data_IF_090011903901
#
_entry.id   IF_090011903901
#
_cell.length_a   1.000
_cell.length_b   1.000
_cell.length_c   1.000
_cell.angle_alpha   90.00
_cell.angle_beta   90.00
_cell.angle_gamma   90.00
#
_symmetry.space_group_name_H-M   'P 1'
#
loop_
_entity.id
_entity.type
_entity.pdbx_description
1 polymer ?
#
# COMPACT_ATOMS: atom_id res chain seq x y z
N UNK A 1 22.76 -34.66 7.07
CA UNK A 1 21.40 -34.42 7.69
C UNK A 1 21.20 -33.58 8.77
N UNK A 2 21.39 -32.27 8.82
CA UNK A 2 21.61 -31.13 9.47
C UNK A 2 19.96 -30.84 9.73
N UNK A 3 20.17 -30.83 10.99
CA UNK A 3 18.34 -30.46 11.53
C UNK A 3 18.09 -29.50 11.07
N UNK A 4 16.32 -29.97 10.26
CA UNK A 4 15.55 -28.96 9.89
C UNK A 4 15.17 -27.92 11.39
N UNK A 5 15.36 -26.83 11.74
CA UNK A 5 15.10 -25.55 12.18
C UNK A 5 13.88 -25.81 12.65
N UNK A 6 12.59 -26.62 13.01
CA UNK A 6 11.54 -26.29 13.39
C UNK A 6 11.54 -24.98 13.18
N UNK A 7 10.52 -23.89 12.55
CA UNK A 7 9.94 -23.35 12.40
C UNK A 7 8.96 -23.00 13.50
N UNK A 8 9.06 -23.27 15.16
CA UNK A 8 8.53 -22.77 16.17
C UNK A 8 7.42 -21.52 15.59
N UNK A 9 6.19 -22.41 14.56
CA UNK A 9 4.91 -21.29 15.14
C UNK A 9 4.64 -20.88 16.26
N UNK A 10 5.16 -20.15 16.41
CA UNK A 10 4.16 -19.41 17.92
C UNK A 10 2.85 -19.30 17.50
N UNK A 11 2.18 -20.09 18.02
CA UNK A 11 0.63 -19.11 17.46
C UNK A 11 -0.03 -18.29 17.78
N UNK A 12 0.12 -17.39 16.19
CA UNK A 12 -0.25 -15.69 16.62
C UNK A 12 -1.55 -16.20 16.53
N UNK A 13 -1.75 -14.72 17.58
CA UNK A 13 -3.53 -14.72 18.21
C UNK A 13 -4.35 -13.81 17.04
N UNK A 14 -5.38 -14.37 16.33
CA UNK A 14 -5.53 -13.57 14.81
C UNK A 14 -7.19 -13.81 14.96
N UNK A 15 -7.91 -12.60 14.88
CA UNK A 15 -9.42 -12.93 14.98
C UNK A 15 -9.57 -12.45 13.30
N UNK A 16 -10.43 -13.37 12.61
CA UNK A 16 -10.71 -13.28 11.44
C UNK A 16 -10.13 -14.13 9.77
N UNK A 17 -9.31 -14.79 10.63
CA UNK A 17 -8.43 -15.77 9.96
C UNK A 17 -9.91 -17.05 9.31
N UNK A 18 -10.02 -16.88 7.56
CA UNK A 18 -10.87 -17.93 7.30
C UNK A 18 -10.06 -19.35 6.49
N UNK A 19 -10.41 -20.09 7.08
CA UNK A 19 -9.94 -21.68 6.79
C UNK A 19 -11.37 -22.17 6.17
N UNK A 20 -10.94 -22.49 4.05
CA UNK A 20 -12.01 -23.81 4.11
C UNK A 20 -11.38 -25.25 4.19
N UNK A 21 -11.74 -25.97 3.64
CA UNK A 21 -11.43 -27.10 3.40
C UNK A 21 -10.84 -26.80 2.34
N UNK A 22 -10.13 -27.44 1.65
CA UNK A 22 -9.21 -27.66 0.07
C UNK A 22 -10.44 -28.17 -1.38
N UNK A 23 -11.13 -29.68 -0.44
CA UNK A 23 -11.59 -30.40 -1.46
C UNK A 23 -12.79 -29.48 -2.00
N UNK A 24 -12.62 -29.95 -2.84
CA UNK A 24 -13.44 -29.10 -4.45
C UNK A 24 -13.10 -27.69 -4.03
N UNK A 25 -12.22 -27.02 -4.12
CA UNK A 25 -11.50 -25.25 -4.34
C UNK A 25 -10.10 -25.59 -5.23
N UNK A 26 -10.49 -24.66 -5.94
CA UNK A 26 -9.32 -23.71 -6.20
C UNK A 26 -7.83 -23.57 -4.92
N UNK A 27 -7.15 -24.08 -4.59
CA UNK A 27 -5.91 -23.34 -3.47
C UNK A 27 -5.29 -21.95 -4.43
N UNK A 28 -5.15 -21.42 -3.64
CA UNK A 28 -4.50 -20.05 -4.34
C UNK A 28 -3.55 -19.68 -3.12
N UNK A 29 -2.19 -19.67 -3.48
CA UNK A 29 -1.31 -19.18 -2.50
C UNK A 29 -1.41 -17.32 -2.59
N UNK A 30 -1.93 -16.67 -1.27
CA UNK A 30 -1.70 -14.98 -1.60
C UNK A 30 -0.44 -14.58 -0.66
N UNK A 31 0.59 -14.65 -1.25
CA UNK A 31 1.83 -14.15 -1.17
C UNK A 31 2.37 -12.59 -0.38
N UNK A 32 2.72 -11.89 0.69
CA UNK A 32 3.45 -10.94 0.58
C UNK A 32 4.44 -10.92 0.38
N UNK A 33 5.36 -10.23 0.12
CA UNK A 33 6.55 -10.38 -0.59
C UNK A 33 7.74 -9.56 0.53
N UNK A 34 6.98 -9.75 1.96
CA UNK A 34 7.63 -9.38 3.39
C UNK A 34 7.08 -9.77 4.64
N UNK A 35 7.35 -9.24 5.58
CA UNK A 35 7.32 -9.79 6.74
C UNK A 35 5.79 -9.45 7.07
N UNK A 36 5.38 -10.95 7.81
CA UNK A 36 4.19 -11.03 8.28
C UNK A 36 3.36 -9.73 9.47
N UNK A 37 4.40 -8.38 9.79
CA UNK A 37 4.07 -7.59 10.66
C UNK A 37 3.11 -6.34 9.53
N UNK A 38 4.50 -6.33 8.28
CA UNK A 38 4.04 -5.30 7.68
C UNK A 38 2.66 -5.91 6.47
N UNK A 39 2.50 -7.18 6.08
CA UNK A 39 1.64 -7.86 5.44
C UNK A 39 0.59 -7.44 6.01
N UNK A 40 0.04 -7.86 7.40
CA UNK A 40 -0.94 -7.74 8.10
C UNK A 40 -1.58 -6.24 8.42
N UNK A 41 -0.64 -5.21 8.56
CA UNK A 41 -1.18 -3.72 8.54
C UNK A 41 -1.08 -3.37 6.97
N UNK A 42 -1.06 -4.28 6.02
CA UNK A 42 -1.36 -3.35 4.58
C UNK A 42 -2.91 -4.56 4.01
N UNK A 43 -3.64 -2.80 4.09
CA UNK A 43 -5.39 -3.05 4.12
C UNK A 43 -5.46 -3.80 2.07
N UNK A 44 -4.27 -3.51 1.20
CA UNK A 44 -4.80 -4.29 0.28
C UNK A 44 -4.50 -5.33 0.23
N UNK A 45 -3.59 -5.86 1.03
CA UNK A 45 -3.32 -7.73 1.21
C UNK A 45 -5.05 -8.09 1.74
N UNK A 46 -5.31 -7.32 3.01
CA UNK A 46 -6.52 -7.76 3.28
C UNK A 46 -7.65 -7.62 2.97
N UNK A 47 -7.56 -6.65 1.58
CA UNK A 47 -8.67 -6.53 0.62
C UNK A 47 -8.70 -7.85 -0.40
N UNK A 48 -7.45 -8.00 -0.77
CA UNK A 48 -7.39 -9.27 -1.93
C UNK A 48 -7.74 -10.39 -0.83
N UNK A 49 -7.64 -11.03 0.39
CA UNK A 49 -7.72 -12.17 0.96
C UNK A 49 -9.02 -12.48 1.19
N UNK A 50 -9.79 -10.93 1.66
CA UNK A 50 -11.52 -11.21 2.05
C UNK A 50 -11.70 -11.87 0.33
N UNK A 51 -11.54 -10.38 -0.85
CA UNK A 51 -12.07 -10.62 -2.00
C UNK A 51 -12.36 -12.57 -2.56
N UNK A 52 -10.68 -13.01 -1.97
CA UNK A 52 -10.15 -14.12 -2.55
C UNK A 52 -11.51 -15.31 -2.13
N UNK A 53 -11.53 -14.99 -0.55
CA UNK A 53 -12.03 -16.06 0.30
C UNK A 53 -13.70 -15.76 0.15
N UNK A 54 -14.38 -14.78 -0.27
CA UNK A 54 -15.59 -14.75 -0.41
C UNK A 54 -16.09 -15.77 -1.57
N UNK A 55 -15.78 -16.26 -2.28
CA UNK A 55 -16.27 -17.22 -3.33
C UNK A 55 -15.65 -18.68 -2.30
N UNK A 56 -16.62 -19.27 -2.85
CA UNK A 56 -16.75 -20.87 -2.42
C UNK A 56 -15.90 -21.75 -3.35
N UNK A 57 -16.00 -21.54 -4.75
CA UNK A 57 -15.19 -21.91 -5.38
C UNK A 57 -13.31 -22.13 -5.19
N UNK A 58 -13.09 -21.22 -3.88
CA UNK A 58 -11.71 -21.02 -3.86
C UNK A 58 -10.99 -21.19 -2.19
N UNK A 59 -9.85 -21.10 -1.88
CA UNK A 59 -9.92 -21.19 -0.86
C UNK A 59 -8.15 -20.58 -0.99
N UNK A 60 -7.99 -19.23 -0.55
CA UNK A 60 -6.75 -18.21 -0.23
C UNK A 60 -6.01 -18.80 1.00
N UNK A 61 -4.48 -18.82 0.81
CA UNK A 61 -3.47 -19.12 2.44
C UNK A 61 -2.75 -18.28 1.97
N UNK A 62 -2.55 -17.34 3.36
CA UNK A 62 -1.25 -16.55 2.97
C UNK A 62 -0.08 -16.79 3.06
N UNK A 63 1.04 -16.12 2.93
CA UNK A 63 2.40 -16.43 2.56
C UNK A 63 2.94 -15.25 3.27
N UNK A 64 4.63 -15.04 3.89
CA UNK A 64 5.15 -14.26 4.27
C UNK A 64 6.66 -14.33 3.77
N UNK A 65 7.53 -13.31 3.68
CA UNK A 65 8.92 -13.82 3.35
C UNK A 65 9.35 -13.24 4.79
N UNK A 66 9.75 -14.05 5.24
CA UNK A 66 10.58 -13.45 6.59
C UNK A 66 11.79 -12.52 6.70
N UNK A 67 12.43 -11.93 7.25
CA UNK A 67 13.56 -10.94 7.91
C UNK A 67 14.77 -12.40 7.59
N UNK A 68 15.68 -11.70 7.55
CA UNK A 68 17.13 -13.00 8.16
C UNK A 68 16.69 -13.33 9.94
N UNK A 69 17.19 -14.67 9.80
CA UNK A 69 18.01 -15.47 9.07
C UNK A 69 17.15 -17.02 7.87
N UNK A 70 15.78 -16.20 7.26
CA UNK A 70 15.54 -17.23 6.13
C UNK A 70 16.48 -17.41 5.09
N UNK A 71 16.58 -18.25 4.62
CA UNK A 71 17.52 -18.86 3.68
C UNK A 71 16.55 -19.33 2.57
N UNK A 72 16.30 -18.88 1.45
CA UNK A 72 15.20 -19.42 0.36
C UNK A 72 15.57 -20.60 -0.57
N UNK A 73 17.21 -21.15 -0.04
CA UNK A 73 17.89 -22.45 -0.94
C UNK A 73 17.61 -23.21 0.07
N UNK A 74 17.06 -23.37 1.26
CA UNK A 74 17.16 -24.38 2.31
C UNK A 74 15.79 -24.32 3.28
N UNK A 75 15.33 -22.68 3.48
CA UNK A 75 13.91 -22.84 3.85
C UNK A 75 12.75 -23.15 3.19
N UNK A 76 11.81 -23.51 3.21
CA UNK A 76 10.72 -23.30 2.84
C UNK A 76 9.55 -22.69 3.20
N UNK A 77 8.47 -21.33 2.14
CA UNK A 77 7.37 -20.51 2.57
C UNK A 77 6.17 -21.74 3.49
N UNK A 78 6.35 -21.43 4.47
CA UNK A 78 4.56 -22.47 4.63
C UNK A 78 3.71 -21.10 4.94
N UNK A 79 2.13 -21.73 4.82
CA UNK A 79 1.06 -20.97 4.40
C UNK A 79 0.68 -20.64 6.14
N UNK A 80 0.35 -19.30 6.43
CA UNK A 80 -0.35 -19.05 7.65
C UNK A 80 -1.91 -20.10 8.40
N UNK A 81 -2.36 -20.51 7.09
CA UNK A 81 -3.66 -21.26 7.46
C UNK A 81 -3.58 -22.54 7.60
N UNK A 82 -3.19 -23.17 6.81
CA UNK A 82 -2.83 -24.59 6.48
C UNK A 82 -1.42 -25.02 7.20
N UNK A 83 -0.44 -24.33 7.02
CA UNK A 83 1.08 -24.73 7.76
C UNK A 83 1.73 -25.65 6.13
N UNK A 84 0.97 -25.27 4.83
CA UNK A 84 1.06 -26.50 3.71
C UNK A 84 2.64 -25.49 3.01
N UNK A 85 3.63 -26.01 2.62
CA UNK A 85 4.93 -25.51 1.73
C UNK A 85 4.17 -24.54 0.30
N UNK A 86 4.89 -23.79 -0.32
CA UNK A 86 4.32 -22.71 -1.66
C UNK A 86 3.93 -23.45 -2.73
N UNK A 87 4.68 -25.04 -2.34
CA UNK A 87 4.49 -25.91 -3.83
C UNK A 87 3.61 -26.28 -3.62
N UNK A 88 2.97 -26.46 -3.07
CA UNK A 88 1.45 -27.34 -2.67
C UNK A 88 0.52 -26.63 -3.85
N UNK A 89 0.63 -25.37 -4.22
CA UNK A 89 -0.56 -24.77 -5.15
C UNK A 89 0.49 -24.04 -6.28
N UNK A 90 -0.65 -24.23 -7.39
CA UNK A 90 -0.67 -24.33 -8.72
C UNK A 90 -0.48 -22.67 -9.09
N UNK A 91 -1.35 -22.19 -7.82
CA UNK A 91 -1.88 -20.62 -8.69
C UNK A 91 -1.20 -19.80 -7.27
N UNK A 92 -0.16 -18.79 -7.52
CA UNK A 92 0.28 -17.62 -6.53
C UNK A 92 0.29 -16.89 -7.25
N UNK A 93 -0.47 -15.79 -6.34
CA UNK A 93 -0.81 -14.42 -6.19
C UNK A 93 -0.14 -13.47 -5.21
N UNK A 94 0.98 -13.05 -5.70
CA UNK A 94 1.90 -11.76 -5.14
C UNK A 94 1.55 -10.19 -5.35
N UNK A 95 0.88 -9.94 -3.76
CA UNK A 95 0.49 -8.52 -3.47
C UNK A 95 1.74 -7.69 -3.25
N UNK A 96 2.60 -7.03 -4.29
CA UNK A 96 3.17 -5.84 -3.91
C UNK A 96 2.61 -4.49 -3.79
N UNK A 97 3.20 -4.24 -2.62
CA UNK A 97 2.50 -2.53 -2.31
C UNK A 97 4.46 -1.60 -2.64
N UNK A 98 5.14 -2.27 -2.43
CA UNK A 98 6.92 -1.87 -2.13
C UNK A 98 7.40 -2.28 -3.26
N UNK A 99 8.35 -1.24 -4.16
CA UNK A 99 9.39 -1.67 -5.17
C UNK A 99 10.38 -2.32 -4.27
N UNK A 100 11.03 -2.20 -3.02
CA UNK A 100 11.86 -2.37 -1.75
C UNK A 100 11.48 -3.90 -1.11
N UNK A 101 10.71 -4.78 -1.67
CA UNK A 101 10.18 -5.92 -1.61
C UNK A 101 9.85 -6.89 -2.62
N UNK A 102 10.93 -6.04 -3.81
CA UNK A 102 11.13 -7.44 -5.23
C UNK A 102 12.02 -8.46 -5.24
N UNK A 103 13.07 -7.95 -4.15
CA UNK A 103 14.22 -8.96 -4.12
C UNK A 103 13.60 -10.29 -3.37
N UNK A 104 12.38 -10.09 -2.34
CA UNK A 104 11.99 -11.10 -1.59
C UNK A 104 10.86 -11.83 -2.76
N UNK A 105 10.00 -11.55 -3.39
CA UNK A 105 9.45 -12.11 -4.21
C UNK A 105 10.63 -12.65 -5.05
N UNK A 106 11.97 -12.70 -5.48
CA UNK A 106 12.42 -13.80 -5.72
C UNK A 106 12.71 -14.69 -5.20
N UNK A 107 13.30 -14.67 -3.48
CA UNK A 107 13.24 -15.52 -2.40
C UNK A 107 12.27 -16.46 -2.47
N UNK A 108 10.97 -16.11 -2.81
CA UNK A 108 10.21 -16.32 -2.50
C UNK A 108 9.61 -17.87 -3.67
N UNK A 109 9.71 -17.41 -4.73
CA UNK A 109 10.37 -18.36 -5.97
C UNK A 109 11.29 -19.38 -5.57
N UNK A 110 12.61 -18.84 -5.68
CA UNK A 110 13.54 -19.57 -5.17
C UNK A 110 13.45 -20.77 -3.96
N UNK A 111 12.51 -20.41 -3.27
CA UNK A 111 12.18 -21.10 -1.75
C UNK A 111 11.50 -22.39 -1.99
N UNK A 112 10.57 -22.23 -3.33
CA UNK A 112 10.12 -23.29 -3.69
C UNK A 112 10.48 -24.11 -5.24
N UNK A 113 11.74 -23.14 -5.23
CA UNK A 113 12.50 -24.19 -7.05
C UNK A 113 11.60 -23.44 -7.85
N UNK A 114 10.46 -22.70 -8.20
CA UNK A 114 9.97 -22.25 -9.02
C UNK A 114 11.04 -21.64 -9.89
N UNK A 115 11.14 -22.00 -11.58
CA UNK A 115 12.11 -21.49 -12.53
C UNK A 115 11.45 -19.58 -12.24
N UNK A 116 12.65 -18.98 -12.45
CA UNK A 116 12.35 -17.62 -12.02
C UNK A 116 11.73 -16.90 -13.36
N UNK A 117 12.88 -16.77 -14.51
CA UNK A 117 12.44 -16.38 -16.05
C UNK A 117 10.88 -17.04 -15.92
N UNK A 118 9.77 -16.37 -16.49
CA UNK A 118 8.58 -17.13 -16.49
C UNK A 118 8.54 -17.67 -18.01
N UNK A 119 9.24 -17.31 -18.63
CA UNK A 119 9.75 -18.07 -20.46
C UNK A 119 10.34 -19.47 -19.57
N UNK A 120 11.17 -20.01 -18.95
CA UNK A 120 11.29 -21.17 -18.58
C UNK A 120 9.80 -22.27 -18.09
N UNK A 121 8.75 -21.71 -17.75
CA UNK A 121 7.61 -22.30 -16.74
C UNK A 121 7.13 -23.60 -17.65
N UNK A 122 6.55 -24.34 -17.41
CA UNK A 122 5.99 -25.41 -18.61
C UNK A 122 4.71 -25.79 -17.73
N UNK A 123 3.80 -26.68 -18.34
CA UNK A 123 2.30 -26.68 -17.87
C UNK A 123 2.33 -27.26 -16.59
N UNK A 124 3.39 -28.15 -16.12
CA UNK A 124 3.97 -28.47 -14.82
C UNK A 124 4.16 -27.22 -13.61
N UNK A 125 4.71 -26.05 -13.97
CA UNK A 125 4.71 -24.85 -13.16
C UNK A 125 3.23 -24.36 -12.51
N UNK A 126 3.78 -23.79 -10.83
CA UNK A 126 2.29 -22.27 -11.23
C UNK A 126 2.82 -21.49 -12.24
N UNK A 127 1.23 -21.15 -11.88
CA UNK A 127 0.95 -19.46 -12.58
C UNK A 127 1.38 -18.70 -11.77
N UNK A 128 1.80 -17.54 -12.03
CA UNK A 128 2.65 -16.53 -10.62
C UNK A 128 2.07 -15.08 -11.17
N UNK A 129 1.29 -14.58 -10.43
CA UNK A 129 0.37 -13.55 -10.71
C UNK A 129 0.70 -12.63 -9.51
N UNK A 130 1.28 -11.33 -10.52
CA UNK A 130 1.55 -10.41 -9.60
C UNK A 130 0.02 -9.23 -9.88
N UNK A 131 0.15 -8.09 -8.08
CA UNK A 131 -0.71 -7.19 -8.39
C UNK A 131 -0.55 -6.33 -6.65
N UNK A 132 -1.32 -4.88 -6.56
CA UNK A 132 -0.83 -4.14 -6.11
C UNK A 132 -0.17 -2.90 -6.63
N UNK A 133 0.09 -1.72 -5.66
CA UNK A 133 0.67 -0.68 -5.95
C UNK A 133 1.94 -0.47 -6.77
N UNK A 134 2.85 -0.90 -6.36
CA UNK A 134 4.03 -1.02 -6.84
C UNK A 134 3.79 -1.37 -8.48
N UNK A 135 3.08 -2.48 -8.79
CA UNK A 135 3.09 -3.32 -10.17
C UNK A 135 2.09 -2.36 -10.53
N UNK A 136 0.98 -1.18 -10.40
CA UNK A 136 0.30 -0.32 -11.09
C UNK A 136 1.25 0.91 -11.18
N UNK A 137 2.02 1.19 -10.82
CA UNK A 137 3.38 2.01 -10.68
C UNK A 137 4.02 1.79 -12.08
N UNK A 138 4.57 0.61 -11.71
CA UNK A 138 5.89 -0.09 -13.13
C UNK A 138 5.68 -1.60 -12.73
N UNK A 139 5.13 -2.47 -13.74
CA UNK A 139 5.33 -3.85 -13.48
C UNK A 139 6.82 -4.64 -14.09
N UNK A 140 7.39 -3.49 -15.13
CA UNK A 140 8.55 -3.91 -15.89
C UNK A 140 9.62 -4.39 -15.20
N UNK A 141 10.29 -4.11 -13.98
CA UNK A 141 11.17 -3.81 -13.03
C UNK A 141 11.08 -5.59 -12.74
N UNK A 142 10.27 -6.47 -12.65
CA UNK A 142 9.90 -8.11 -12.31
C UNK A 142 9.06 -8.80 -13.19
N UNK A 143 8.61 -8.05 -14.72
CA UNK A 143 8.18 -8.71 -15.57
C UNK A 143 8.66 -10.05 -15.85
N UNK A 144 9.65 -10.41 -15.77
CA UNK A 144 10.71 -11.43 -16.41
C UNK A 144 9.84 -12.79 -15.44
N UNK A 145 9.84 -12.18 -14.22
CA UNK A 145 9.89 -13.09 -12.94
C UNK A 145 7.85 -13.64 -12.89
N UNK A 146 7.26 -12.43 -13.91
CA UNK A 146 5.50 -13.10 -13.16
C UNK A 146 5.09 -13.55 -14.65
N UNK A 147 4.06 -13.95 -15.12
CA UNK A 147 3.16 -14.81 -16.01
C UNK A 147 2.41 -13.76 -16.04
N UNK A 148 1.56 -13.41 -15.25
CA UNK A 148 0.08 -12.07 -15.07
C UNK A 148 0.40 -11.00 -13.91
N UNK A 149 0.06 -9.78 -14.74
CA UNK A 149 0.00 -8.70 -13.75
C UNK A 149 -1.56 -8.62 -13.71
N UNK A 150 -2.12 -7.94 -12.73
CA UNK A 150 -3.45 -7.61 -12.61
C UNK A 150 -3.44 -6.15 -12.25
N UNK A 151 -3.25 -5.32 -12.99
CA UNK A 151 -3.33 -3.36 -12.78
C UNK A 151 -4.71 -3.17 -12.62
N UNK A 152 -4.86 -2.79 -11.25
CA UNK A 152 -5.91 -1.91 -11.08
C UNK A 152 -6.43 -2.17 -9.51
N UNK A 153 -7.45 -1.74 -9.07
CA UNK A 153 -8.54 -2.06 -8.29
C UNK A 153 -8.87 -3.88 -8.83
N UNK A 154 -8.24 -4.23 -7.30
CA UNK A 154 -9.45 -6.05 -7.27
C UNK A 154 -10.97 -6.11 -7.00
N UNK A 155 -11.82 -5.00 -6.54
CA UNK A 155 -13.19 -5.01 -6.68
C UNK A 155 -13.41 -4.80 -8.06
N UNK A 156 -12.98 -4.02 -8.98
CA UNK A 156 -13.00 -4.45 -10.26
C UNK A 156 -13.35 -5.33 -11.46
N UNK A 157 -12.20 -6.20 -10.23
CA UNK A 157 -11.93 -7.96 -11.01
C UNK A 157 -12.76 -8.80 -10.17
N UNK A 158 -13.08 -8.26 -9.03
CA UNK A 158 -13.86 -9.57 -8.60
C UNK A 158 -14.83 -10.11 -9.60
N UNK A 159 -15.84 -10.12 -10.20
CA UNK A 159 -16.85 -10.44 -10.77
C UNK A 159 -16.44 -11.95 -11.51
N UNK A 160 -15.38 -11.40 -12.20
CA UNK A 160 -14.87 -12.38 -13.14
C UNK A 160 -13.47 -13.26 -12.52
N UNK A 161 -12.46 -12.70 -11.61
CA UNK A 161 -11.64 -12.88 -11.28
C UNK A 161 -11.34 -14.48 -10.50
N UNK A 162 -12.36 -14.74 -9.77
CA UNK A 162 -12.31 -16.46 -9.26
C UNK A 162 -12.66 -17.14 -10.38
N UNK A 163 -13.74 -17.06 -11.32
CA UNK A 163 -14.27 -17.85 -12.37
C UNK A 163 -13.04 -17.84 -13.29
N UNK A 164 -12.16 -16.83 -13.36
CA UNK A 164 -10.78 -17.00 -14.56
C UNK A 164 -9.45 -17.66 -13.59
N UNK A 165 -9.34 -17.44 -12.06
CA UNK A 165 -8.38 -18.39 -11.48
C UNK A 165 -8.65 -19.75 -11.22
N UNK A 166 -10.15 -20.21 -11.14
CA UNK A 166 -10.35 -21.50 -11.24
C UNK A 166 -10.05 -22.30 -12.37
N UNK A 167 -9.98 -21.51 -13.73
CA UNK A 167 -10.57 -21.83 -14.96
C UNK A 167 -8.54 -22.02 -15.43
N UNK A 168 -7.55 -21.38 -14.65
CA UNK A 168 -6.27 -21.77 -14.77
C UNK A 168 -5.68 -23.04 -14.31
N UNK A 169 -6.31 -23.53 -13.41
CA UNK A 169 -6.60 -25.01 -13.12
C UNK A 169 -6.78 -25.88 -14.43
N UNK A 170 -7.44 -25.75 -15.26
CA UNK A 170 -7.95 -26.63 -16.47
C UNK A 170 -6.78 -26.89 -17.00
N UNK A 171 -6.30 -28.49 -17.00
CA UNK A 171 -5.77 -29.26 -17.89
C UNK A 171 -5.35 -29.09 -18.92
N UNK A 172 -7.06 -28.89 -19.97
CA UNK A 172 -7.25 -29.36 -21.44
C UNK A 172 -6.69 -28.28 -22.20
N UNK A 173 -6.18 -26.95 -21.81
CA UNK A 173 -5.82 -25.31 -22.47
C UNK A 173 -4.52 -25.49 -22.03
N UNK A 174 -3.64 -25.40 -23.08
CA UNK A 174 -2.14 -25.11 -22.70
C UNK A 174 -1.81 -23.93 -21.97
N UNK A 175 -0.83 -23.54 -21.40
CA UNK A 175 -0.76 -22.71 -20.00
C UNK A 175 -1.11 -21.19 -21.12
N UNK A 176 -0.45 -21.10 -22.47
CA UNK A 176 -0.23 -19.70 -23.03
C UNK A 176 -1.66 -20.00 -23.27
N UNK A 177 -2.65 -20.70 -23.59
CA UNK A 177 -4.08 -20.69 -23.98
C UNK A 177 -4.77 -19.90 -22.64
N UNK A 178 -4.11 -20.54 -21.54
CA UNK A 178 -4.93 -20.27 -20.27
C UNK A 178 -5.02 -18.57 -20.46
N UNK A 179 -3.60 -18.18 -20.28
CA UNK A 179 -3.17 -16.75 -20.08
C UNK A 179 -3.46 -15.28 -20.64
N UNK A 180 -3.70 -16.18 -22.32
CA UNK A 180 -4.44 -15.60 -22.96
C UNK A 180 -6.22 -15.31 -22.97
N UNK A 181 -6.70 -16.39 -22.48
CA UNK A 181 -8.26 -16.39 -22.28
C UNK A 181 -8.49 -15.20 -20.67
N UNK A 182 -7.77 -15.10 -20.20
CA UNK A 182 -7.57 -14.29 -19.03
C UNK A 182 -7.50 -12.84 -19.44
N UNK A 183 -6.59 -12.68 -20.37
CA UNK A 183 -6.50 -11.49 -20.65
C UNK A 183 -7.53 -10.86 -21.47
N UNK A 184 -8.48 -11.63 -22.18
CA UNK A 184 -9.47 -11.38 -23.30
C UNK A 184 -10.61 -11.29 -22.16
N UNK A 185 -10.89 -11.83 -20.60
CA UNK A 185 -12.11 -11.79 -19.97
C UNK A 185 -11.85 -10.63 -19.16
N UNK A 186 -10.76 -9.97 -18.54
CA UNK A 186 -10.61 -8.91 -17.82
C UNK A 186 -10.10 -8.08 -18.59
N UNK A 187 -10.20 -6.69 -17.93
CA UNK A 187 -9.41 -5.17 -18.19
C UNK A 187 -8.47 -5.45 -16.75
N UNK A 188 -7.46 -4.64 -16.92
CA UNK A 188 -6.57 -4.51 -16.27
C UNK A 188 -5.27 -6.27 -16.61
N UNK A 189 -5.27 -6.80 -16.65
CA UNK A 189 -4.29 -7.79 -17.35
C UNK A 189 -3.55 -7.36 -17.73
N UNK A 190 -2.23 -7.78 -17.65
CA UNK A 190 -0.79 -7.52 -17.91
C UNK A 190 -0.34 -8.49 -18.14
N UNK A 191 0.07 -9.55 -19.63
CA UNK A 191 1.27 -10.50 -19.82
C UNK A 191 2.49 -10.31 -20.23
N UNK A 192 3.53 -9.89 -19.96
CA UNK A 192 5.01 -9.81 -20.24
C UNK A 192 4.78 -10.47 -21.11
N UNK A 193 5.18 -11.60 -21.53
CA UNK A 193 5.44 -12.48 -22.58
C UNK A 193 4.77 -12.55 -23.86
N UNK A 194 3.66 -11.34 -23.81
CA UNK A 194 2.53 -11.30 -25.08
C UNK A 194 3.22 -9.95 -25.72
N UNK A 195 4.58 -9.32 -25.03
CA UNK A 195 4.34 -7.41 -25.93
C UNK A 195 6.11 -7.47 -25.73
N UNK A 196 6.65 -7.20 -26.82
CA UNK A 196 7.85 -7.30 -27.50
C UNK A 196 7.97 -5.51 -27.16
N UNK A 197 9.29 -4.72 -26.69
CA UNK A 197 9.66 -3.78 -26.57
C UNK A 197 10.21 -3.17 -27.55
N UNK A 198 9.79 -2.29 -28.99
CA UNK A 198 10.89 -1.86 -29.77
C UNK A 198 11.09 -1.14 -29.49
N UNK A 199 12.72 -0.87 -29.97
CA UNK A 199 13.79 0.30 -29.67
C UNK A 199 14.57 0.95 -30.67
N UNK A 200 14.44 2.13 -30.90
CA UNK A 200 15.33 2.68 -32.15
C UNK A 200 16.31 3.43 -31.78
N UNK A 201 17.63 3.41 -31.99
CA UNK A 201 18.98 3.87 -31.52
C UNK A 201 18.80 4.06 -29.87
N UNK A 202 18.71 2.91 -29.17
CA UNK A 202 18.85 2.96 -27.81
C UNK A 202 17.50 3.36 -27.14
N UNK A 203 16.76 4.40 -27.76
CA UNK A 203 15.42 4.29 -26.90
C UNK A 203 14.16 3.41 -27.68
N UNK A 204 13.23 3.66 -26.82
CA UNK A 204 11.88 2.72 -26.24
C UNK A 204 11.01 3.65 -27.55
N UNK A 205 10.75 2.95 -28.98
CA UNK A 205 9.92 3.76 -29.90
C UNK A 205 8.32 3.05 -29.49
N UNK A 206 8.14 1.80 -29.11
CA UNK A 206 6.52 1.04 -29.39
C UNK A 206 6.85 0.29 -28.70
N UNK A 207 6.04 -0.44 -29.15
CA UNK A 207 5.39 -1.60 -28.56
C UNK A 207 5.23 -2.59 -29.44
N UNK A 208 5.79 -4.26 -29.89
CA UNK A 208 4.83 -4.92 -30.21
C UNK A 208 3.65 -5.87 -29.52
N UNK A 209 2.70 -6.39 -29.81
CA UNK A 209 2.21 -7.25 -29.01
C UNK A 209 1.65 -8.68 -30.28
N UNK A 210 1.08 -9.81 -29.63
CA UNK A 210 0.74 -10.54 -29.82
C UNK A 210 -1.32 -10.70 -30.00
N UNK A 211 -1.30 -11.04 -31.40
CA UNK A 211 -2.97 -11.11 -31.49
C UNK A 211 -3.78 -11.44 -30.28
N UNK A 212 -4.43 -11.00 -29.65
CA UNK A 212 -5.81 -11.17 -28.98
C UNK A 212 -5.28 -10.35 -27.25
N UNK A 213 -4.50 -9.87 -27.34
CA UNK A 213 -3.53 -8.88 -26.10
C UNK A 213 -3.91 -7.18 -26.71
N UNK A 214 -4.78 -6.96 -25.70
CA UNK A 214 -4.53 -5.35 -26.10
C UNK A 214 -3.71 -3.80 -25.68
N UNK A 215 -3.66 -3.07 -26.24
CA UNK A 215 -2.09 -2.10 -25.72
C UNK A 215 -3.28 -0.56 -26.38
N UNK A 216 -2.90 0.21 -25.50
CA UNK A 216 -2.55 -0.02 -23.88
C UNK A 216 -3.19 -1.27 -23.13
N UNK A 217 -2.62 -1.21 -22.26
CA UNK A 217 -3.13 -1.90 -21.07
C UNK A 217 -3.88 -0.72 -20.06
N UNK A 218 -4.63 -0.89 -19.96
CA UNK A 218 -5.93 -0.12 -19.03
C UNK A 218 -6.30 -0.70 -17.88
N UNK A 219 -5.67 0.14 -16.77
CA UNK A 219 -5.87 -0.86 -14.89
C UNK A 219 -7.40 -0.79 -15.09
N UNK A 220 -7.59 -1.76 -14.43
CA UNK A 220 -9.43 -2.10 -13.77
C UNK A 220 -9.27 -0.80 -12.51
N UNK A 221 -10.50 0.10 -12.88
CA UNK A 221 -10.66 0.72 -12.14
C UNK A 221 -12.40 0.94 -11.33
N UNK A 222 -12.40 0.43 -10.01
CA UNK A 222 -13.54 0.43 -9.92
C UNK A 222 -14.84 1.65 -9.50
N UNK A 223 -15.48 2.17 -9.79
CA UNK A 223 -16.43 3.25 -9.30
C UNK A 223 -17.75 3.57 -9.38
N UNK A 224 -17.92 2.28 -9.05
CA UNK A 224 -19.31 1.67 -8.35
C UNK A 224 -19.30 2.19 -6.80
N UNK A 225 -20.40 2.15 -6.20
CA UNK A 225 -20.65 2.45 -4.75
C UNK A 225 -20.66 1.50 -4.05
N UNK A 226 -19.51 0.45 -3.49
CA UNK A 226 -20.08 -0.59 -2.69
C UNK A 226 -20.58 -0.65 -1.19
N UNK A 227 -21.53 -1.82 -0.90
CA UNK A 227 -22.08 -1.81 0.20
C UNK A 227 -21.37 -1.68 1.52
N UNK A 228 -20.22 -2.16 1.80
CA UNK A 228 -18.98 -2.31 2.42
C UNK A 228 -17.80 -1.65 2.13
N UNK A 229 -17.27 -0.75 2.67
CA UNK A 229 -15.89 -0.08 2.53
C UNK A 229 -14.67 -1.15 2.58
N UNK A 230 -13.56 -1.05 2.05
CA UNK A 230 -12.37 -1.80 1.83
C UNK A 230 -12.11 -2.14 3.39
N UNK A 231 -11.87 -3.02 4.26
CA UNK A 231 -11.53 -3.04 5.93
C UNK A 231 -10.36 -4.21 6.25
N UNK A 232 -10.07 -3.91 7.34
CA UNK A 232 -9.34 -5.58 7.77
C UNK A 232 -9.87 -6.55 8.06
N UNK A 233 -9.68 -7.73 7.15
CA UNK A 233 -10.61 -8.85 7.42
C UNK A 233 -10.03 -9.55 8.87
N UNK A 234 -8.64 -9.50 8.68
CA UNK A 234 -8.00 -10.61 9.87
C UNK A 234 -7.27 -9.12 11.09
N UNK A 235 -7.80 -9.43 12.44
CA UNK A 235 -7.32 -8.73 13.11
C UNK A 235 -5.90 -9.55 14.31
N UNK A 236 -4.99 -8.76 14.00
CA UNK A 236 -3.24 -9.64 14.42
C UNK A 236 -2.76 -8.58 15.61
N UNK A 237 -1.97 -9.48 17.18
CA UNK A 237 -1.40 -8.98 17.79
C UNK A 237 -0.29 -8.35 17.16
N UNK A 238 0.41 -9.13 16.32
CA UNK A 238 1.62 -9.56 16.01
C UNK A 238 1.69 -8.41 14.71
N UNK A 239 0.52 -7.91 14.14
CA UNK A 239 0.87 -6.77 12.94
C UNK A 239 1.48 -5.22 13.54
N UNK A 240 2.39 -5.15 12.41
CA UNK A 240 2.95 -3.48 12.50
C UNK A 240 1.79 -2.33 13.22
N UNK A 241 0.52 -2.49 12.91
CA UNK A 241 -0.24 -1.89 13.83
C UNK A 241 -1.21 -3.00 14.71
N UNK A 242 -0.65 -3.12 15.75
CA UNK A 242 -1.45 -4.73 16.96
C UNK A 242 -2.75 -4.33 16.98
N UNK A 243 -3.89 -5.12 16.83
CA UNK A 243 -4.83 -4.95 16.83
C UNK A 243 -5.76 -3.65 16.41
N UNK A 244 -5.49 -3.12 15.57
CA UNK A 244 -5.63 -2.24 14.88
C UNK A 244 -6.53 -2.69 13.78
N UNK A 245 -8.25 -2.00 13.19
CA UNK A 245 -8.93 -2.27 12.36
C UNK A 245 -9.26 -1.03 11.86
N UNK A 246 -8.05 -1.44 10.06
CA UNK A 246 -8.29 0.33 9.51
C UNK A 246 -9.31 -0.64 8.26
N UNK A 247 -9.66 0.82 8.14
CA UNK A 247 -10.88 1.12 6.94
C UNK A 247 -10.80 2.23 6.38
N UNK A 248 -10.42 1.88 4.88
CA UNK A 248 -10.64 2.89 3.88
C UNK A 248 -11.55 4.03 3.78
N UNK A 249 -11.17 4.97 3.62
CA UNK A 249 -12.53 6.18 3.70
C UNK A 249 -12.49 6.65 2.04
N UNK A 250 -11.44 6.73 1.45
CA UNK A 250 -11.60 6.85 -0.03
C UNK A 250 -9.98 6.18 -0.34
N UNK A 251 -10.11 6.44 -2.00
CA UNK A 251 -9.03 6.27 -2.55
C UNK A 251 -8.42 7.12 -3.78
N UNK A 252 -7.04 7.17 -3.79
CA UNK A 252 -6.66 8.29 -4.71
C UNK A 252 -6.60 9.60 -4.47
N UNK A 253 -6.11 11.02 -5.05
CA UNK A 253 -5.71 11.92 -4.70
C UNK A 253 -5.72 12.98 -5.62
N UNK A 254 -6.51 14.60 -5.65
CA UNK A 254 -6.76 15.05 -6.17
C UNK A 254 -5.56 16.05 -6.61
N UNK A 255 -5.13 16.32 -5.49
CA UNK A 255 -3.88 17.14 -5.26
C UNK A 255 -2.77 17.40 -6.21
N UNK A 256 -2.33 16.70 -6.92
CA UNK A 256 -1.38 16.70 -7.95
C UNK A 256 0.19 17.19 -7.90
N UNK A 257 0.65 16.74 -6.30
CA UNK A 257 1.76 17.05 -5.74
C UNK A 257 2.72 16.15 -7.45
N UNK A 258 3.41 16.84 -7.62
CA UNK A 258 4.36 16.25 -8.65
C UNK A 258 5.69 14.68 -8.42
N UNK A 259 5.79 14.74 -7.52
CA UNK A 259 6.31 13.25 -7.06
C UNK A 259 5.74 12.25 -6.73
N UNK A 260 4.04 12.39 -6.30
CA UNK A 260 3.39 11.52 -5.71
C UNK A 260 2.77 10.75 -6.55
N UNK A 261 3.11 9.22 -6.41
CA UNK A 261 2.18 8.31 -7.41
C UNK A 261 0.70 8.41 -7.20
N UNK A 262 -0.06 8.01 -5.86
CA UNK A 262 -0.94 8.01 -5.94
C UNK A 262 -2.14 8.75 -5.98
N UNK A 263 -1.51 10.38 -6.23
CA UNK A 263 -1.94 11.45 -6.92
C UNK A 263 -2.43 11.01 -8.66
N UNK A 264 -1.74 10.38 -9.03
CA UNK A 264 -1.79 9.86 -10.81
C UNK A 264 -2.39 8.33 -10.92
N UNK A 265 -2.10 7.11 -10.20
CA UNK A 265 -2.52 6.25 -10.30
C UNK A 265 -3.53 5.58 -10.00
N UNK A 266 -4.40 6.55 -9.38
CA UNK A 266 -5.50 5.88 -8.41
C UNK A 266 -6.35 7.38 -8.69
N UNK A 267 -6.58 7.39 -10.33
CA UNK A 267 -7.44 8.60 -11.02
C UNK A 267 -8.75 7.32 -11.70
N UNK A 268 -9.83 8.16 -11.44
CA UNK A 268 -10.20 9.64 -10.59
C UNK A 268 -10.28 9.36 -9.52
N UNK A 269 -10.01 10.17 -8.14
CA UNK A 269 -10.19 9.93 -6.69
C UNK A 269 -11.68 9.75 -6.44
N UNK A 270 -11.66 8.83 -5.43
CA UNK A 270 -12.87 8.30 -5.14
C UNK A 270 -13.20 8.17 -3.36
N UNK A 271 -14.56 8.89 -2.90
CA UNK A 271 -14.76 8.63 -1.59
C UNK A 271 -15.81 7.52 -1.20
N UNK A 272 -15.64 6.84 0.12
CA UNK A 272 -16.50 6.15 -0.28
C UNK A 272 -18.07 6.18 0.42
N UNK A 273 -18.86 6.01 0.27
CA UNK A 273 -20.13 6.49 0.90
C UNK A 273 -20.19 5.99 2.23
N UNK A 274 -20.61 7.00 3.15
CA UNK A 274 -20.52 6.67 5.04
C UNK A 274 -21.06 5.67 5.42
N UNK A 275 -21.96 5.50 4.37
CA UNK A 275 -23.05 4.19 5.02
C UNK A 275 -22.25 2.59 5.24
N UNK A 276 -21.16 2.47 3.49
CA UNK A 276 -20.39 1.47 3.63
C UNK A 276 -19.16 1.66 4.52
N UNK A 277 -18.42 2.68 4.90
CA UNK A 277 -17.93 3.32 5.79
C UNK A 277 -18.16 2.28 7.17
N UNK A 278 -19.95 2.88 7.70
CA UNK A 278 -20.61 2.30 8.28
C UNK A 278 -20.13 0.49 8.73
N UNK A 279 -20.87 -0.05 7.26
CA UNK A 279 -21.30 -1.16 7.21
C UNK A 279 -19.89 -1.90 8.06
N UNK A 280 -18.56 -1.36 7.25
CA UNK A 280 -17.12 -1.58 7.34
C UNK A 280 -16.98 -1.85 9.33
N UNK A 281 -17.33 -0.68 9.35
CA UNK A 281 -16.90 -0.33 10.81
C UNK A 281 -17.95 -1.52 11.80
N UNK A 282 -18.66 -2.15 11.49
CA UNK A 282 -19.65 -2.80 11.98
C UNK A 282 -18.61 -4.45 12.30
N UNK A 283 -18.26 -4.30 11.21
CA UNK A 283 -17.45 -5.74 11.15
C UNK A 283 -16.14 -5.64 12.13
N UNK A 284 -16.03 -4.75 12.87
CA UNK A 284 -14.19 -4.52 13.13
C UNK A 284 -14.49 -5.52 14.65
N UNK A 285 -15.32 -6.22 14.98
CA UNK A 285 -15.70 -7.07 16.49
C UNK A 285 -15.35 -6.59 17.83
N UNK A 286 -14.57 -6.26 18.18
CA UNK A 286 -14.18 -5.69 19.60
C UNK A 286 -12.88 -5.06 19.35
N UNK A 287 -12.32 -4.69 18.08
CA UNK A 287 -11.93 -3.70 18.21
C UNK A 287 -11.49 -2.19 18.49
N UNK A 288 -10.94 -1.34 19.21
CA UNK A 288 -11.47 -0.59 19.89
C UNK A 288 -10.10 0.41 18.80
N UNK A 289 -9.15 0.13 18.33
CA UNK A 289 -8.31 1.43 17.48
C UNK A 289 -8.68 1.14 16.21
N UNK A 290 -8.83 2.27 15.35
CA UNK A 290 -9.41 2.35 14.52
C UNK A 290 -8.38 3.10 13.72
N UNK A 291 -7.62 2.93 12.48
CA UNK A 291 -7.11 3.40 11.38
C UNK A 291 -8.00 3.52 10.05
N UNK A 292 -8.54 5.09 9.80
CA UNK A 292 -9.08 5.53 8.65
C UNK A 292 -7.67 5.72 7.64
N UNK A 293 -7.50 5.32 6.62
CA UNK A 293 -7.15 5.41 5.21
C UNK A 293 -7.62 6.31 4.32
N UNK A 294 -6.86 7.29 3.41
CA UNK A 294 -7.40 8.34 2.64
C UNK A 294 -8.39 9.26 3.44
N UNK A 295 -7.68 10.10 4.25
CA UNK A 295 -8.57 11.07 5.11
C UNK A 295 -8.85 12.30 4.02
N UNK A 296 -7.71 12.61 2.78
CA UNK A 296 -7.88 13.92 2.40
C UNK A 296 -8.71 14.23 2.24
N UNK A 297 -9.93 13.66 1.86
CA UNK A 297 -11.44 13.61 1.65
C UNK A 297 -12.53 13.84 2.47
N UNK A 298 -12.19 13.93 3.96
CA UNK A 298 -13.22 14.07 4.86
C UNK A 298 -13.68 15.31 5.33
N UNK A 299 -15.09 15.62 4.61
CA UNK A 299 -15.78 16.91 4.78
C UNK A 299 -16.73 16.43 6.21
N UNK A 300 -17.28 17.51 6.32
CA UNK A 300 -17.20 18.48 7.93
C UNK A 300 -18.19 17.40 8.85
N UNK A 301 -19.30 17.07 7.81
CA UNK A 301 -20.42 15.77 8.02
C UNK A 301 -19.72 14.17 8.26
N UNK A 302 -18.62 14.33 7.52
CA UNK A 302 -18.10 13.12 7.92
C UNK A 302 -17.54 12.68 9.17
N UNK A 303 -16.62 14.34 9.44
CA UNK A 303 -15.79 14.39 11.14
C UNK A 303 -16.79 14.32 11.92
N UNK A 304 -17.73 15.30 12.05
CA UNK A 304 -19.14 14.89 12.58
C UNK A 304 -19.82 13.37 12.97
N UNK A 305 -19.92 13.04 12.28
CA UNK A 305 -20.71 11.51 12.49
C UNK A 305 -19.33 10.50 13.06
N UNK A 306 -17.99 10.61 12.37
CA UNK A 306 -16.96 10.04 13.09
C UNK A 306 -16.54 10.39 14.48
N UNK A 307 -16.52 12.10 15.22
CA UNK A 307 -16.94 12.46 16.28
C UNK A 307 -18.05 11.91 17.28
N UNK A 308 -19.05 11.73 16.56
CA UNK A 308 -20.39 10.95 17.32
C UNK A 308 -19.97 9.44 17.85
N UNK A 309 -19.95 9.06 16.82
CA UNK A 309 -19.23 7.15 16.84
C UNK A 309 -18.18 7.13 18.27
N UNK A 310 -16.92 8.01 17.64
CA UNK A 310 -15.85 7.77 18.83
C UNK A 310 -16.38 8.08 20.47
N UNK A 311 -17.42 8.86 20.69
CA UNK A 311 -17.98 9.24 22.29
C UNK A 311 -18.69 7.78 22.53
N UNK A 312 -19.92 7.60 21.59
CA UNK A 312 -21.11 6.49 21.54
C UNK A 312 -20.25 5.44 22.16
N UNK A 313 -19.44 4.77 21.26
CA UNK A 313 -18.54 3.28 21.01
C UNK A 313 -17.43 3.51 21.54
N UNK A 314 -16.52 4.69 22.57
CA UNK A 314 -15.43 4.54 23.19
C UNK A 314 -14.43 3.92 22.22
N UNK A 315 -14.41 4.59 20.56
CA UNK A 315 -13.16 4.16 19.53
C UNK A 315 -11.63 5.32 19.69
N UNK A 316 -10.86 4.36 19.51
CA UNK A 316 -9.74 5.21 18.99
C UNK A 316 -9.37 5.27 17.91
N UNK A 317 -8.88 7.12 17.19
CA UNK A 317 -8.70 6.77 15.81
C UNK A 317 -7.22 6.85 15.55
N UNK A 318 -6.98 6.80 14.78
CA UNK A 318 -5.55 6.77 13.95
C UNK A 318 -5.89 6.93 12.70
N UNK A 319 -4.65 8.05 12.26
CA UNK A 319 -4.57 8.88 10.73
C UNK A 319 -3.51 9.08 10.18
N UNK A 320 -3.49 9.02 8.75
CA UNK A 320 -2.54 9.03 8.27
C UNK A 320 -1.87 10.14 8.68
N UNK A 321 -1.11 11.05 7.47
CA UNK A 321 -0.31 12.10 7.17
C UNK A 321 -1.25 13.17 7.09
N UNK A 322 -1.07 14.23 7.67
CA UNK A 322 -2.42 15.33 7.49
C UNK A 322 -1.48 16.19 6.59
N UNK A 323 -2.51 16.95 5.58
CA UNK A 323 -2.25 18.18 4.89
C UNK A 323 -2.67 19.20 6.09
N UNK A 324 -1.37 20.63 6.07
CA UNK A 324 -1.81 21.66 6.82
C UNK A 324 -3.12 22.57 6.94
N UNK A 325 -3.48 22.76 5.32
CA UNK A 325 -4.36 23.41 4.48
C UNK A 325 -5.52 22.45 5.30
N UNK A 326 -5.43 21.07 4.95
CA UNK A 326 -6.99 20.53 5.78
C UNK A 326 -7.19 20.51 7.54
N UNK A 327 -6.76 21.15 8.30
CA UNK A 327 -6.69 21.33 9.36
C UNK A 327 -7.80 22.31 9.55
N UNK A 328 -9.24 21.84 10.12
CA UNK A 328 -10.10 22.54 10.65
C UNK A 328 -10.41 22.47 12.17
N UNK A 329 -10.85 23.49 13.07
CA UNK A 329 -11.51 23.54 14.27
C UNK A 329 -12.04 22.06 14.65
N UNK A 330 -13.04 21.62 13.81
CA UNK A 330 -13.63 20.19 13.90
C UNK A 330 -12.61 18.95 13.80
N UNK A 331 -11.76 18.95 13.01
CA UNK A 331 -10.87 17.96 12.91
C UNK A 331 -9.96 18.18 14.24
N UNK A 332 -9.58 19.08 14.43
CA UNK A 332 -8.92 19.47 15.79
C UNK A 332 -9.67 18.57 16.89
N UNK A 333 -10.58 18.98 16.71
CA UNK A 333 -11.97 17.99 17.74
C UNK A 333 -12.16 16.95 17.77
N UNK A 334 -11.81 16.40 16.65
CA UNK A 334 -11.51 14.74 16.34
C UNK A 334 -10.67 14.56 16.71
N UNK A 335 -9.45 14.83 16.62
CA UNK A 335 -7.94 14.18 16.76
C UNK A 335 -8.17 14.35 18.62
N UNK A 336 -8.57 15.55 18.84
CA UNK A 336 -8.49 15.26 20.59
C UNK A 336 -9.28 13.98 21.08
N UNK A 337 -10.56 14.31 20.50
CA UNK A 337 -11.73 13.17 21.31
C UNK A 337 -11.02 11.72 20.74
N UNK A 338 -10.32 11.34 20.05
CA UNK A 338 -9.82 10.20 19.78
C UNK A 338 -8.51 9.66 19.90
N UNK A 339 -7.98 10.88 21.09
CA UNK A 339 -6.85 10.31 22.16
C UNK A 339 -5.83 10.56 21.49
N UNK A 340 -5.63 11.53 20.23
CA UNK A 340 -4.24 11.08 19.60
C UNK A 340 -2.79 11.72 20.32
N UNK A 341 -2.05 11.14 20.50
CA UNK A 341 -1.12 11.85 21.24
C UNK A 341 0.20 12.14 20.13
N UNK A 342 0.25 11.96 18.90
CA UNK A 342 0.70 12.80 17.77
C UNK A 342 -0.05 13.46 16.85
N UNK A 343 0.29 13.93 15.77
CA UNK A 343 -0.21 14.32 14.65
C UNK A 343 0.99 14.40 13.74
N UNK A 344 0.62 13.87 12.27
CA UNK A 344 1.95 13.82 11.56
C UNK A 344 1.10 15.18 10.39
N UNK A 345 2.12 15.90 10.36
CA UNK A 345 1.82 16.93 8.88
C UNK A 345 3.18 16.71 7.75
N UNK A 346 3.07 16.74 6.90
CA UNK A 346 3.64 16.63 5.59
C UNK A 346 4.26 17.93 4.90
N UNK A 347 4.96 18.78 5.41
CA UNK A 347 5.65 20.10 4.29
C UNK A 347 6.15 19.49 2.97
N UNK A 348 6.82 17.90 3.07
CA UNK A 348 7.44 17.63 1.86
C UNK A 348 8.77 18.74 1.58
N UNK A 349 9.13 19.68 1.98
CA UNK A 349 10.50 20.94 1.76
C UNK A 349 10.61 22.10 2.47
N UNK A 350 11.64 22.54 2.87
CA UNK A 350 11.76 23.33 4.13
C UNK A 350 10.73 24.79 3.36
N UNK A 351 11.30 25.27 2.20
CA UNK A 351 11.16 26.35 1.73
C UNK A 351 9.50 26.57 0.73
N UNK A 352 8.73 27.48 1.04
CA UNK A 352 7.90 27.55 0.12
C UNK A 352 8.41 27.72 -1.18
N UNK A 353 8.99 28.20 -1.76
CA UNK A 353 9.41 28.39 -3.31
C UNK A 353 9.67 26.38 -3.59
N UNK A 354 10.31 25.85 -3.32
CA UNK A 354 10.46 24.32 -3.19
C UNK A 354 8.83 23.78 -2.95
N UNK A 355 7.84 23.87 -2.05
CA UNK A 355 6.99 23.81 -1.97
C UNK A 355 6.02 23.54 -3.46
N UNK A 356 6.00 25.40 -3.71
CA UNK A 356 5.40 24.87 -4.52
C UNK A 356 6.10 24.61 -6.17
N UNK A 357 7.01 24.63 -6.37
CA UNK A 357 7.75 23.55 -7.49
C UNK A 357 6.96 22.22 -7.30
N UNK A 358 7.16 21.53 -6.43
CA UNK A 358 6.79 20.07 -5.88
C UNK A 358 5.39 20.36 -6.19
N UNK A 359 4.27 21.42 -6.32
CA UNK A 359 3.46 21.45 -6.59
C UNK A 359 2.37 20.86 -4.79
N UNK A 360 2.92 21.22 -4.01
CA UNK A 360 2.31 20.91 -2.47
C UNK A 360 1.48 21.75 -2.26
N UNK A 361 2.01 23.40 -2.60
CA UNK A 361 1.34 24.44 -2.09
C UNK A 361 0.34 25.38 -0.78
N UNK A 362 1.88 24.81 -0.40
CA UNK A 362 1.69 25.20 1.29
C UNK A 362 2.61 26.19 1.60
N UNK A 363 1.96 27.46 2.43
CA UNK A 363 2.40 28.11 2.65
C UNK A 363 3.44 28.18 3.99
N UNK A 364 3.89 28.58 4.69
CA UNK A 364 4.27 28.72 6.23
C UNK A 364 3.68 29.24 7.22
N UNK A 365 2.27 30.25 7.07
CA UNK A 365 1.72 30.67 7.47
C UNK A 365 0.47 29.30 7.71
N UNK A 366 0.30 28.63 6.68
CA UNK A 366 -0.73 27.80 6.63
C UNK A 366 0.32 26.46 8.15
N UNK A 367 1.20 26.04 7.88
CA UNK A 367 2.12 24.94 8.90
C UNK A 367 1.74 25.52 10.24
N UNK A 368 2.27 26.93 10.48
CA UNK A 368 2.16 27.11 11.20
C UNK A 368 0.72 27.62 11.93
N UNK A 369 -0.64 28.22 11.50
CA UNK A 369 -1.61 28.24 11.87
C UNK A 369 -2.01 26.69 12.44
N UNK A 370 -1.75 25.07 11.43
CA UNK A 370 -2.26 24.12 11.61
C UNK A 370 -1.50 23.70 12.81
N UNK A 371 0.05 24.08 13.12
CA UNK A 371 0.67 23.33 14.57
C UNK A 371 0.04 23.96 15.43
N UNK A 372 -0.41 25.53 15.77
CA UNK A 372 -0.96 26.11 17.09
C UNK A 372 -2.04 25.46 16.96
N UNK A 373 -2.83 25.51 15.73
CA UNK A 373 -4.29 24.66 16.22
C UNK A 373 -4.39 23.04 16.79
N UNK A 374 -3.51 22.67 16.42
CA UNK A 374 -3.08 21.18 17.01
C UNK A 374 -2.61 21.30 18.13
N UNK A 375 -1.37 22.03 18.32
CA UNK A 375 -1.46 21.84 19.76
C UNK A 375 -2.06 22.54 20.83
N UNK A 376 -2.83 23.81 20.81
CA UNK A 376 -3.67 24.16 21.45
C UNK A 376 -4.83 23.07 21.83
N UNK A 377 -5.20 22.34 20.65
CA UNK A 377 -6.28 21.83 20.85
C UNK A 377 -6.13 20.12 21.10
N UNK A 378 -4.89 20.19 22.32
CA UNK A 378 -4.81 19.13 23.18
C UNK A 378 -3.59 18.11 22.37
N UNK A 379 -3.07 18.00 21.36
CA UNK A 379 -1.96 17.23 20.61
C UNK A 379 -1.00 17.81 20.74
N UNK A 380 -0.03 17.09 21.69
CA UNK A 380 1.28 17.71 22.61
C UNK A 380 2.68 17.60 21.41
N UNK A 381 2.25 16.26 20.49
CA UNK A 381 3.69 16.28 19.87
C UNK A 381 3.08 16.01 18.00
N UNK A 382 4.22 16.41 17.39
CA UNK A 382 4.49 16.74 16.01
C UNK A 382 5.74 15.76 15.31
N UNK A 383 4.51 14.93 14.67
CA UNK A 383 5.57 14.52 13.53
C UNK A 383 6.04 14.97 12.38
N UNK A 384 6.89 15.56 11.41
CA UNK A 384 6.92 15.95 10.42
C UNK A 384 7.87 15.74 9.63
N UNK A 385 7.25 15.11 7.82
CA UNK A 385 7.63 14.90 7.11
C UNK A 385 8.21 15.40 5.53
N UNK A 386 9.93 15.22 5.58
CA UNK A 386 10.29 16.32 4.29
C UNK A 386 10.99 15.33 3.41
N UNK A 387 11.34 15.58 2.78
CA UNK A 387 12.33 15.11 1.52
C UNK A 387 13.58 15.58 1.16
N UNK A 388 14.28 15.39 1.02
CA UNK A 388 15.70 15.63 0.21
C UNK A 388 16.04 15.45 -0.97
N UNK A 389 16.75 15.72 -2.54
CA UNK A 389 17.30 15.49 -3.54
C UNK A 389 16.17 15.83 -4.70
N UNK A 390 15.30 16.53 -3.97
CA UNK A 390 14.09 17.17 -4.65
C UNK A 390 14.47 17.41 -5.89
N UNK A 391 13.72 17.81 -7.44
CA UNK A 391 14.50 18.56 -8.60
C UNK A 391 13.90 19.82 -8.21
N UNK A 392 15.52 20.72 -8.76
CA UNK A 392 15.79 22.51 -8.57
C UNK A 392 15.89 22.77 -7.15
N UNK A 393 16.22 21.27 -5.95
CA UNK A 393 16.04 21.63 -4.79
C UNK A 393 17.73 22.85 -4.05
N UNK A 394 17.75 23.43 -3.87
CA UNK A 394 19.19 23.74 -3.48
C UNK A 394 19.45 23.85 -1.97
N UNK A 395 20.64 24.20 -1.53
CA UNK A 395 21.48 23.48 -0.11
C UNK A 395 20.48 24.75 0.67
N UNK A 396 20.00 25.98 0.05
CA UNK A 396 19.08 26.94 1.06
C UNK A 396 17.84 26.45 1.21
N UNK A 397 17.07 25.63 0.24
CA UNK A 397 15.84 24.69 0.65
C UNK A 397 16.19 23.19 1.67
N UNK A 398 17.05 23.08 1.54
CA UNK A 398 17.42 22.02 2.60
C UNK A 398 17.76 22.51 3.87
N UNK A 399 18.34 23.73 4.15
CA UNK A 399 18.60 24.60 5.43
C UNK A 399 17.43 25.18 5.50
N UNK A 400 16.39 25.61 4.91
CA UNK A 400 14.80 26.04 5.31
C UNK A 400 14.22 25.11 6.04
N UNK A 401 14.45 23.45 5.81
CA UNK A 401 13.93 22.41 6.73
C UNK A 401 14.10 22.76 8.17
N UNK A 402 15.26 22.95 8.48
CA UNK A 402 15.53 23.47 10.32
C UNK A 402 15.36 24.70 10.53
N UNK A 403 15.11 25.80 9.67
CA UNK A 403 14.19 27.01 10.02
C UNK A 403 13.02 26.94 10.01
N UNK A 404 12.09 26.20 9.13
CA UNK A 404 10.69 25.73 9.23
C UNK A 404 10.28 24.99 11.36
N UNK A 405 11.38 24.47 10.77
CA UNK A 405 11.08 23.35 12.65
C UNK A 405 11.15 24.50 13.36
N UNK A 406 12.57 25.26 13.48
CA UNK A 406 12.53 26.20 14.59
C UNK A 406 11.48 26.79 14.65
N UNK A 407 11.12 27.46 13.51
CA UNK A 407 9.51 28.17 13.68
C UNK A 407 8.24 27.21 14.19
N UNK A 408 8.12 26.38 13.97
CA UNK A 408 7.29 25.41 14.70
C UNK A 408 7.26 25.11 16.16
N UNK A 409 8.57 24.77 16.63
CA UNK A 409 8.57 24.99 17.73
C UNK A 409 8.81 25.80 18.56
N UNK A 410 9.14 27.25 18.10
CA UNK A 410 8.69 28.46 18.55
C UNK A 410 6.64 28.71 18.88
N UNK A 411 6.26 28.28 17.82
CA UNK A 411 5.02 28.23 17.70
C UNK A 411 4.61 27.58 18.79
N UNK A 412 4.86 25.99 19.18
CA UNK A 412 4.27 25.38 20.03
C UNK A 412 5.17 25.17 21.50
N UNK A 413 5.76 26.19 21.54
CA UNK A 413 7.01 26.44 23.09
C UNK A 413 5.87 27.00 24.22
N UNK A 414 5.38 28.37 23.56
CA UNK A 414 4.41 28.93 24.66
C UNK A 414 2.88 28.45 24.98
N UNK A 415 2.32 27.10 24.30
CA UNK A 415 1.06 26.81 24.23
C UNK A 415 1.19 25.30 25.47
N UNK A 416 2.91 24.78 25.05
CA UNK A 416 3.07 23.53 26.05
C UNK A 416 3.55 23.89 27.35
N UNK A 417 4.26 25.35 27.36
CA UNK A 417 4.54 25.70 28.83
C UNK A 417 3.37 26.29 29.81
N UNK A 418 2.07 27.11 28.94
CA UNK A 418 0.65 26.97 29.67
C UNK A 418 -0.21 25.67 29.74
N UNK A 419 0.22 24.59 29.35
CA UNK A 419 -0.17 23.33 29.02
C UNK A 419 0.95 22.67 30.35
N UNK A 420 1.98 22.95 30.92
CA UNK A 420 2.59 22.61 31.65
C UNK A 420 3.68 20.88 31.11
N UNK A 421 3.13 20.77 29.85
CA UNK A 421 3.78 19.99 29.17
C UNK A 421 4.25 20.41 27.58
N UNK A 422 6.03 20.14 27.45
CA UNK A 422 6.63 20.55 26.37
C UNK A 422 6.25 19.18 25.48
N UNK A 423 6.21 19.33 24.21
CA UNK A 423 5.56 18.17 23.38
C UNK A 423 6.77 18.26 22.18
N UNK A 424 7.16 17.06 21.78
CA UNK A 424 8.02 16.93 21.19
C UNK A 424 8.05 16.67 19.66
N UNK A 425 8.75 17.20 18.95
CA UNK A 425 8.67 17.11 17.64
C UNK A 425 9.55 16.32 16.99
N UNK A 426 9.11 15.39 16.21
CA UNK A 426 9.70 14.72 15.52
C UNK A 426 10.17 14.87 13.82
N UNK A 427 10.97 14.48 13.27
CA UNK A 427 11.65 15.35 12.10
C UNK A 427 12.17 13.87 11.18
N UNK A 428 11.32 13.11 10.36
CA UNK A 428 11.24 12.10 9.26
C UNK A 428 11.76 12.99 8.35
N UNK A 429 13.35 12.27 7.48
CA UNK A 429 13.49 12.86 6.29
C UNK A 429 13.71 11.59 5.20
N UNK A 430 13.12 11.54 3.99
CA UNK A 430 13.37 10.43 3.09
C UNK A 430 14.16 11.22 1.87
N UNK A 431 14.78 10.33 1.13
CA UNK A 431 15.22 10.64 0.01
C UNK A 431 13.93 10.75 -1.19
N UNK A 432 14.11 11.50 -1.84
CA UNK A 432 13.16 11.81 -3.48
C UNK A 432 13.37 10.34 -4.30
N UNK A 433 12.73 9.89 -4.63
CA UNK A 433 12.90 8.89 -5.56
C UNK A 433 11.81 8.73 -6.36
N UNK A 434 11.95 9.12 -8.02
CA UNK A 434 11.13 9.29 -9.28
C UNK A 434 10.55 8.29 -9.28
N UNK A 435 8.84 8.75 -9.17
CA UNK A 435 7.46 7.42 -9.35
C UNK A 435 7.34 7.58 -10.78
N UNK A 436 7.25 6.36 -11.63
CA UNK A 436 6.82 6.65 -13.29
C UNK A 436 5.19 7.35 -12.63
N UNK A 437 4.51 7.72 -13.47
CA UNK A 437 3.51 8.66 -14.02
C UNK A 437 3.10 9.94 -13.46
N UNK A 438 4.74 9.89 -12.70
CA UNK A 438 4.32 11.03 -11.91
C UNK A 438 4.80 12.46 -12.69
N UNK A 439 4.79 13.59 -12.56
CA UNK A 439 5.38 14.84 -13.32
C UNK A 439 7.08 14.35 -13.19
N UNK A 440 7.61 14.09 -12.51
CA UNK A 440 9.03 14.26 -11.56
C UNK A 440 9.61 12.65 -12.64
N UNK A 441 9.07 11.56 -12.92
CA UNK A 441 9.27 10.51 -13.07
C UNK A 441 10.88 10.45 -13.78
N UNK A 442 11.31 11.19 -14.60
CA UNK A 442 12.06 11.42 -15.42
C UNK A 442 13.26 12.30 -14.93
N UNK A 443 13.38 12.73 -13.54
CA UNK A 443 14.44 13.90 -12.75
C UNK A 443 15.21 12.49 -12.13
N UNK A 444 16.61 13.65 -12.42
CA UNK A 444 17.63 12.51 -12.01
C UNK A 444 17.94 12.07 -10.12
N UNK A 445 17.72 10.44 -9.56
CA UNK A 445 18.14 11.09 -8.13
C UNK A 445 19.07 11.11 -7.59
N UNK A 446 19.46 11.92 -7.00
CA UNK A 446 20.18 13.12 -6.03
C UNK A 446 21.80 12.16 -5.74
N UNK A 447 22.78 12.43 -6.27
CA UNK A 447 24.16 11.65 -6.08
C UNK A 447 23.99 11.50 -4.37
N UNK A 448 24.63 10.27 -3.87
CA UNK A 448 24.80 10.35 -2.35
C UNK A 448 25.68 11.49 -2.08
N UNK A 449 26.50 11.83 -2.44
CA UNK A 449 27.62 13.25 -1.71
C UNK A 449 26.63 14.15 -1.71
N UNK A 450 26.00 14.66 -2.54
CA UNK A 450 24.77 15.98 -2.29
C UNK A 450 24.03 15.33 -0.84
N UNK A 451 23.68 14.01 -1.59
CA UNK A 451 22.80 13.84 0.11
C UNK A 451 23.26 14.01 1.23
N UNK A 452 24.52 13.13 1.63
CA UNK A 452 25.18 13.08 2.60
C UNK A 452 25.57 15.05 3.14
N UNK A 453 25.61 15.77 2.11
CA UNK A 453 25.90 16.89 2.35
C UNK A 453 25.04 17.70 3.30
N UNK A 454 23.36 17.27 2.43
CA UNK A 454 22.57 17.80 2.95
C UNK A 454 21.73 17.39 4.50
N UNK A 455 22.21 16.27 4.85
CA UNK A 455 22.19 15.24 5.92
C UNK A 455 22.74 16.35 6.88
N UNK A 456 23.96 16.30 6.69
CA UNK A 456 25.10 16.96 7.64
C UNK A 456 24.91 18.47 8.08
#
# INVERSE_FOLDING_TARGET
MKTSQKWNKTKRIEKGAIRKKRTGRTPIALVFPDTYQLGMANLGLQTVYGVLNSDDRVVAERFFVPGPPFDPLNDALLSEESGRPLTDFRIIVFSISFESSYPNLVKALASARIPLDSNERGEGDPVIIAGGIATIINPEPVAAFIDIFLLGDIEAMTPQLTVVLTALEDAKASRRERLRELAARMNGVYVPQAYTPIHKDGALTGWGHEDGFNIPVAPAVFLDRPEIAPHTQIISSDSAFPNMFMVEVSRGCGRGCRFCAAGFVYRPPRRWPMEAVASALAQRKDAKDIGLVGLEYLGLDEIEWLSERLTSEGLRLSFSSLRADAVTPSFVRLLRASGAKVATIAPEAGSEALRRTINKNLTDDQILIAVDAIASGGVPNLKLYFMLGLPFETDEDALAIVELVDRIRLTMRPIGQANKRLGNITVSVSAFVPKAWTPFQWAAFADEKTMIKRIR
#
